data_IF_816386313169
#
_entry.id   IF_816386313169
#
_cell.length_a   1.000
_cell.length_b   1.000
_cell.length_c   1.000
_cell.angle_alpha   90.00
_cell.angle_beta   90.00
_cell.angle_gamma   90.00
#
_symmetry.space_group_name_H-M   'P 1'
#
loop_
_entity.id
_entity.type
_entity.pdbx_description
1 polymer ?
#
# COMPACT_ATOMS: atom_id res chain seq x y z
N UNK A 1 -11.06 10.63 -10.34
CA UNK A 1 -10.75 9.64 -9.36
C UNK A 1 -9.60 9.02 -8.98
N UNK A 2 -9.24 8.99 -8.04
CA UNK A 2 -8.06 8.63 -7.58
C UNK A 2 -7.33 7.07 -7.71
N UNK A 3 -6.55 6.57 -7.88
CA UNK A 3 -6.01 5.43 -7.41
C UNK A 3 -5.49 5.38 -5.90
N UNK A 4 -5.59 3.98 -5.53
CA UNK A 4 -5.44 3.78 -4.22
C UNK A 4 -4.18 2.27 -3.89
N UNK A 5 -3.34 2.63 -3.34
CA UNK A 5 -2.52 1.77 -2.88
C UNK A 5 -2.93 0.68 -1.32
N UNK A 6 -3.27 -0.40 -1.62
CA UNK A 6 -3.43 -1.34 -0.58
C UNK A 6 -2.77 -1.82 0.26
N UNK A 7 -3.26 -2.74 0.94
CA UNK A 7 -2.22 -3.11 1.85
C UNK A 7 -1.35 -4.57 1.48
N UNK A 8 -1.64 -5.28 0.34
CA UNK A 8 -0.97 -5.91 -0.49
C UNK A 8 0.58 -5.02 -1.11
N UNK A 9 0.62 -3.70 -0.83
CA UNK A 9 1.72 -2.80 -0.91
C UNK A 9 2.76 -3.41 0.55
N UNK A 10 4.06 -3.13 -0.03
CA UNK A 10 5.33 -4.46 0.54
C UNK A 10 6.44 -3.09 0.33
N UNK A 11 5.70 -1.76 0.28
CA UNK A 11 6.77 -0.63 0.46
C UNK A 11 8.24 -0.84 -0.71
N UNK A 12 7.79 -0.93 -1.90
CA UNK A 12 8.65 -0.98 -2.94
C UNK A 12 8.85 -0.09 -3.72
N UNK A 13 8.22 0.90 -3.44
CA UNK A 13 8.94 2.78 -3.79
C UNK A 13 8.95 2.55 -5.48
N UNK A 14 8.67 1.93 -6.77
CA UNK A 14 8.68 2.49 -7.47
C UNK A 14 7.97 2.94 -8.35
N UNK A 15 6.54 2.94 -7.16
CA UNK A 15 5.52 3.71 -8.04
C UNK A 15 5.54 5.38 -7.93
N UNK A 16 6.76 5.68 -6.64
CA UNK A 16 6.94 7.01 -6.04
C UNK A 16 7.78 7.97 -7.39
N UNK A 17 8.21 7.13 -8.03
CA UNK A 17 9.29 7.75 -9.34
C UNK A 17 8.85 7.75 -10.48
N UNK A 18 7.49 7.34 -10.70
CA UNK A 18 6.63 7.90 -12.37
C UNK A 18 5.31 8.43 -11.67
N UNK A 19 5.09 8.58 -10.73
CA UNK A 19 3.54 9.52 -10.46
C UNK A 19 4.22 11.10 -10.94
N UNK A 20 3.91 11.91 -12.36
CA UNK A 20 4.15 13.01 -12.85
C UNK A 20 3.56 14.36 -11.69
N UNK A 21 2.67 13.69 -10.62
CA UNK A 21 2.38 15.16 -9.66
C UNK A 21 2.79 14.82 -8.52
N UNK A 22 3.73 14.09 -8.33
CA UNK A 22 4.34 13.69 -7.29
C UNK A 22 3.12 13.50 -5.31
N UNK A 23 2.23 12.76 -6.16
CA UNK A 23 1.23 12.70 -4.65
C UNK A 23 1.21 11.62 -4.04
N UNK A 24 2.37 10.56 -4.44
CA UNK A 24 2.57 9.02 -3.64
C UNK A 24 3.76 9.35 -2.39
N UNK A 25 3.17 9.02 -0.96
CA UNK A 25 4.19 9.34 0.13
C UNK A 25 4.11 7.53 0.84
N UNK A 26 5.69 7.59 0.89
CA UNK A 26 5.91 6.22 2.06
C UNK A 26 4.62 6.87 3.16
N UNK A 27 4.30 5.63 3.74
CA UNK A 27 3.91 6.11 4.97
C UNK A 27 4.95 5.85 6.26
N UNK A 28 4.40 6.84 7.24
CA UNK A 28 5.54 7.22 8.10
C UNK A 28 4.27 7.41 9.82
N UNK A 29 4.82 7.13 11.24
CA UNK A 29 5.43 5.85 11.43
C UNK A 29 4.99 4.46 10.76
N UNK A 30 5.97 3.71 10.37
CA UNK A 30 5.44 2.41 9.67
C UNK A 30 4.78 1.72 10.74
N UNK A 31 4.52 2.12 11.64
CA UNK A 31 3.95 1.14 12.56
C UNK A 31 2.55 1.07 13.02
N UNK A 32 1.74 2.73 12.57
CA UNK A 32 1.02 3.38 12.16
C UNK A 32 0.46 3.08 10.71
N UNK A 33 1.27 3.17 9.76
CA UNK A 33 0.99 3.71 8.43
C UNK A 33 2.18 2.69 7.60
N UNK A 34 1.77 1.50 7.16
CA UNK A 34 2.80 0.67 7.17
C UNK A 34 3.02 0.67 5.39
N UNK A 35 2.02 0.76 4.95
CA UNK A 35 2.37 0.86 3.00
C UNK A 35 2.02 2.51 2.45
N UNK A 36 2.50 2.91 1.32
CA UNK A 36 2.51 3.96 0.63
C UNK A 36 1.22 4.02 0.26
N UNK A 37 0.95 5.77 0.22
CA UNK A 37 -0.49 6.17 0.03
C UNK A 37 -0.60 7.35 -1.03
N UNK A 38 -1.43 7.47 -1.30
CA UNK A 38 -2.23 8.26 -2.92
C UNK A 38 -2.82 9.77 -2.21
N UNK A 39 -2.44 10.58 -2.44
CA UNK A 39 -3.38 11.90 -2.24
C UNK A 39 -4.45 11.97 -3.61
N UNK A 40 -5.53 12.11 -2.75
CA UNK A 40 -6.65 11.86 -3.89
C UNK A 40 -7.01 13.19 -4.29
N UNK A 41 -6.98 14.28 -3.59
CA UNK A 41 -7.20 15.72 -4.13
C UNK A 41 -5.83 15.94 -5.53
N UNK A 42 -4.62 15.34 -5.47
CA UNK A 42 -3.84 15.66 -6.09
C UNK A 42 -3.97 14.59 -7.31
N UNK A 43 -4.27 13.04 -6.89
CA UNK A 43 -3.41 12.36 -8.04
C UNK A 43 -4.81 12.51 -9.67
N UNK A 44 -4.10 12.54 -10.45
CA UNK A 44 -4.41 12.71 -12.11
C UNK A 44 -5.25 11.62 -12.37
N UNK A 45 -5.39 10.62 -11.83
CA UNK A 45 -5.97 9.08 -12.06
C UNK A 45 -4.90 8.73 -13.61
N UNK A 46 -3.95 8.99 -13.91
CA UNK A 46 -3.31 8.54 -15.27
C UNK A 46 -2.38 7.28 -15.25
N UNK A 47 -2.43 6.68 -14.43
CA UNK A 47 -2.44 4.83 -13.76
C UNK A 47 -0.73 5.04 -14.49
N UNK A 48 -0.25 5.45 -14.52
CA UNK A 48 1.33 4.96 -14.28
C UNK A 48 2.15 4.27 -13.13
N UNK A 49 0.94 4.52 -12.16
CA UNK A 49 1.81 3.55 -11.21
C UNK A 49 1.48 2.31 -10.81
N UNK A 50 0.14 1.95 -11.75
CA UNK A 50 -0.05 0.25 -11.43
C UNK A 50 1.65 -0.78 -11.87
N UNK A 51 1.74 -0.58 -13.27
CA UNK A 51 2.64 -1.49 -13.66
C UNK A 51 4.33 -1.32 -12.85
N UNK A 52 4.48 -0.26 -11.96
CA UNK A 52 5.71 -0.42 -11.16
C UNK A 52 5.28 -0.90 -9.84
N UNK A 53 4.76 -1.27 -9.53
CA UNK A 53 4.88 -2.20 -8.40
C UNK A 53 3.92 -4.02 -8.70
N UNK A 54 5.12 -4.25 -8.25
CA UNK A 54 5.27 -5.72 -8.57
C UNK A 54 4.47 -7.07 -7.32
N UNK A 55 4.25 -6.17 -6.75
CA UNK A 55 2.78 -6.47 -5.67
C UNK A 55 1.24 -6.16 -5.71
N UNK A 56 1.01 -5.76 -7.33
CA UNK A 56 -0.17 -5.47 -7.56
C UNK A 56 -1.12 -4.98 -6.90
N UNK A 57 -0.50 -4.04 -6.28
CA UNK A 57 -1.00 -3.18 -4.86
C UNK A 57 -1.93 -2.36 -5.29
N UNK A 58 -1.72 -1.77 -6.43
CA UNK A 58 -2.59 -0.40 -6.61
C UNK A 58 -3.65 -0.40 -7.89
N UNK A 59 -4.67 0.36 -7.28
CA UNK A 59 -5.84 -0.63 -8.04
C UNK A 59 -6.54 1.06 -8.29
N UNK A 60 -7.70 1.84 -9.43
CA UNK A 60 -8.29 2.82 -9.52
C UNK A 60 -9.15 2.62 -8.53
N UNK A 61 -9.81 3.27 -7.90
CA UNK A 61 -10.75 3.72 -6.68
C UNK A 61 -11.91 2.89 -6.66
N UNK A 62 -12.45 2.53 -7.86
CA UNK A 62 -13.68 2.58 -8.51
C UNK A 62 -13.33 1.00 -8.34
N UNK A 63 -12.23 0.18 -8.39
CA UNK A 63 -11.76 -1.17 -8.95
C UNK A 63 -11.07 -1.86 -7.91
N UNK A 64 -10.81 -1.40 -6.55
CA UNK A 64 -10.25 -2.19 -5.67
C UNK A 64 -11.30 -2.98 -5.05
N UNK A 65 -11.05 -4.33 -4.97
CA UNK A 65 -11.27 -5.42 -5.11
C UNK A 65 -12.37 -5.92 -3.62
N UNK A 66 -13.69 -6.18 -3.57
CA UNK A 66 -14.15 -6.87 -2.56
C UNK A 66 -13.69 -8.40 -2.22
N UNK A 67 -13.19 -8.78 -3.02
CA UNK A 67 -13.23 -10.21 -3.14
C UNK A 67 -12.22 -10.49 -3.80
N UNK A 68 -10.65 -9.81 -3.26
CA UNK A 68 -9.44 -10.45 -4.01
C UNK A 68 -9.10 -11.90 -3.73
N UNK A 69 -8.78 -12.60 -4.51
CA UNK A 69 -8.67 -13.88 -4.33
C UNK A 69 -7.37 -14.46 -4.74
N UNK A 70 -6.04 -14.44 -3.12
CA UNK A 70 -4.95 -15.17 -3.45
C UNK A 70 -4.55 -15.77 -4.37
N UNK A 71 -3.69 -15.60 -5.08
CA UNK A 71 -2.46 -17.25 -5.97
C UNK A 71 -1.87 -17.49 -4.73
N UNK A 72 -1.41 -17.48 -3.53
CA UNK A 72 -0.79 -17.52 -2.75
C UNK A 72 0.78 -17.22 -2.29
N UNK A 73 0.81 -17.28 -1.44
CA UNK A 73 2.33 -16.20 -0.97
C UNK A 73 2.55 -14.87 -0.93
N UNK A 74 1.04 -14.17 -1.79
CA UNK A 74 1.13 -12.54 -1.27
C UNK A 74 1.19 -12.02 0.04
N UNK A 75 1.87 -11.65 0.48
CA UNK A 75 1.90 -10.53 1.93
C UNK A 75 1.07 -9.25 2.11
N UNK A 76 0.09 -9.13 3.21
CA UNK A 76 -0.59 -7.89 3.30
C UNK A 76 0.17 -7.24 4.80
N UNK A 77 0.07 -6.50 4.80
CA UNK A 77 0.49 -5.32 5.52
C UNK A 77 -1.00 -4.71 6.50
N UNK A 78 -0.58 -4.32 7.87
CA UNK A 78 -2.08 -3.81 8.74
C UNK A 78 -0.80 -2.73 9.57
N UNK A 79 -1.16 -1.79 10.28
CA UNK A 79 -0.79 -1.60 11.57
C UNK A 79 -0.28 -2.28 12.54
N UNK A 80 0.65 -2.30 13.28
CA UNK A 80 1.28 -3.01 14.36
C UNK A 80 -0.01 -2.90 15.23
N UNK A 81 -0.09 -4.32 15.91
CA UNK A 81 -1.08 -4.38 16.95
C UNK A 81 -1.88 -4.85 16.56
N UNK A 82 -2.36 -5.16 14.99
CA UNK A 82 -3.65 -5.80 14.39
C UNK A 82 -3.76 -7.37 15.03
N UNK A 83 -4.49 -7.74 15.21
CA UNK A 83 -4.73 -9.32 15.62
C UNK A 83 -4.71 -10.09 14.22
N UNK A 84 -3.49 -11.23 14.10
CA UNK A 84 -3.60 -11.95 13.08
C UNK A 84 -2.67 -11.64 11.97
N UNK A 85 -1.71 -10.37 12.28
CA UNK A 85 -0.87 -9.76 11.66
C UNK A 85 0.63 -9.86 12.53
N UNK A 86 1.34 -10.69 12.68
CA UNK A 86 2.59 -11.07 13.46
C UNK A 86 3.64 -11.43 12.91
N UNK A 87 3.71 -11.97 11.34
CA UNK A 87 4.80 -12.41 10.75
C UNK A 87 5.38 -11.56 10.45
N UNK A 88 6.78 -11.01 10.40
CA UNK A 88 7.65 -10.57 10.18
C UNK A 88 7.79 -10.81 7.93
N UNK A 89 7.87 -9.48 7.76
CA UNK A 89 8.48 -9.63 6.46
C UNK A 89 9.90 -8.72 6.13
N UNK A 90 10.82 -9.80 5.16
CA UNK A 90 11.74 -8.81 5.01
C UNK A 90 12.17 -9.01 3.61
N UNK A 91 12.26 -7.85 2.63
CA UNK A 91 12.56 -7.58 1.43
C UNK A 91 13.44 -6.38 1.46
N UNK A 92 13.34 -6.13 -0.08
CA UNK A 92 14.42 -4.75 -0.78
C UNK A 92 13.44 -3.88 -1.56
N UNK A 93 13.75 -2.81 -1.96
CA UNK A 93 12.75 -1.77 -2.30
C UNK A 93 13.39 -1.47 -3.61
N UNK A 94 12.80 -1.11 -5.09
CA UNK A 94 13.24 -0.58 -6.26
C UNK A 94 14.45 -0.40 -6.09
N UNK A 95 14.93 0.10 -4.76
CA UNK A 95 16.52 1.27 -4.92
C UNK A 95 17.63 -0.28 -4.57
N UNK A 96 17.14 -1.53 -4.17
CA UNK A 96 18.09 -2.43 -3.52
C UNK A 96 17.95 -1.87 -1.65
N UNK A 97 17.32 -1.02 -1.11
CA UNK A 97 16.86 -0.92 0.31
C UNK A 97 16.36 -1.84 0.81
N UNK A 98 17.05 -2.18 2.38
CA UNK A 98 15.71 -3.22 3.18
C UNK A 98 14.68 -2.49 3.68
N UNK A 99 13.77 -3.26 3.31
CA UNK A 99 12.52 -3.24 4.22
C UNK A 99 11.95 -4.15 4.81
N UNK A 100 11.52 -4.07 6.42
CA UNK A 100 11.27 -4.68 7.13
C UNK A 100 9.73 -4.20 7.67
N UNK A 101 9.04 -5.25 7.40
CA UNK A 101 7.37 -5.13 7.98
C UNK A 101 7.46 -6.02 9.17
N UNK A 102 6.52 -5.48 10.52
CA UNK A 102 6.55 -6.79 11.87
C UNK A 102 5.09 -7.05 11.72
N UNK A 103 4.15 -6.38 10.91
CA UNK A 103 2.75 -6.94 11.10
C UNK A 103 2.10 -6.88 9.85
N UNK A 104 2.62 -8.29 9.50
CA UNK A 104 1.88 -8.90 7.59
C UNK A 104 1.43 -10.31 8.18
N UNK A 105 0.94 -10.96 7.20
CA UNK A 105 0.08 -11.86 6.94
C UNK A 105 0.19 -12.55 5.61
N UNK A 106 0.69 -13.69 5.77
CA UNK A 106 0.71 -14.64 4.47
C UNK A 106 -0.46 -14.97 3.66
N UNK A 107 -1.19 -15.03 2.74
CA UNK A 107 -2.57 -15.23 2.10
C UNK A 107 -2.27 -16.79 1.35
N UNK A 108 -2.80 -17.70 1.93
CA UNK A 108 -2.91 -18.55 1.50
C UNK A 108 -3.68 -18.84 -0.32
N UNK A 109 -3.10 -20.21 -1.18
CA UNK A 109 -3.69 -20.00 -2.35
C UNK A 109 -5.57 -20.31 -2.29
N UNK A 110 -5.78 -19.48 -3.13
CA UNK A 110 -7.61 -19.21 -2.86
C UNK A 110 -8.12 -18.82 -1.59
N UNK A 111 -7.61 -17.51 -0.74
CA UNK A 111 -7.90 -17.06 0.22
C UNK A 111 -8.21 -15.94 -0.04
N UNK A 112 -9.72 -15.53 -0.02
CA UNK A 112 -9.78 -14.29 -1.06
C UNK A 112 -10.18 -13.27 0.65
N UNK A 113 -9.88 -11.72 0.17
CA UNK A 113 -9.92 -10.89 1.23
C UNK A 113 -10.73 -9.66 0.38
N UNK A 114 -10.87 -8.44 1.40
CA UNK A 114 -11.67 -7.31 1.05
C UNK A 114 -10.76 -6.37 0.84
N UNK A 115 -10.13 -5.72 -0.09
CA UNK A 115 -9.25 -4.79 -0.05
C UNK A 115 -10.14 -3.54 -0.02
N UNK A 116 -11.25 -3.30 -0.28
CA UNK A 116 -11.70 -1.80 -0.14
C UNK A 116 -11.46 -1.41 1.50
N UNK A 117 -11.34 -2.17 2.15
CA UNK A 117 -11.11 -1.74 3.60
C UNK A 117 -10.02 -0.85 3.70
N UNK A 118 -8.77 -1.09 2.52
CA UNK A 118 -7.86 -0.09 2.85
C UNK A 118 -8.02 1.07 1.69
N UNK A 119 -9.39 1.59 1.38
CA UNK A 119 -9.67 2.84 0.87
C UNK A 119 -9.90 3.85 1.92
N UNK A 120 -10.53 3.32 2.97
CA UNK A 120 -10.53 4.58 3.83
C UNK A 120 -9.19 4.68 4.40
N UNK A 121 -8.32 4.77 5.17
CA UNK A 121 -6.51 4.67 5.36
C UNK A 121 -6.04 5.66 4.47
N UNK A 122 -6.20 5.24 2.98
CA UNK A 122 -5.53 6.16 2.03
C UNK A 122 -6.15 7.87 2.29
N UNK A 123 -7.59 7.81 2.22
CA UNK A 123 -7.94 9.03 2.48
C UNK A 123 -7.75 9.56 4.17
N UNK A 124 -7.49 9.54 5.04
CA UNK A 124 -7.13 9.46 6.37
C UNK A 124 -5.72 9.63 5.92
N UNK A 125 -4.58 9.01 6.35
CA UNK A 125 -3.33 9.74 5.75
C UNK A 125 -2.76 10.87 5.44
N UNK A 126 -3.94 11.29 4.42
CA UNK A 126 -3.75 13.33 4.37
C UNK A 126 -4.53 13.81 5.10
N UNK A 127 -5.35 13.03 5.19
CA UNK A 127 -6.73 13.98 6.30
C UNK A 127 -5.93 14.41 7.89
N UNK A 128 -6.32 13.20 8.74
CA UNK A 128 -5.56 13.48 10.15
C UNK A 128 -3.99 12.30 10.35
N UNK A 129 -4.04 12.11 8.96
CA UNK A 129 -2.32 11.06 9.16
C UNK A 129 -1.35 12.90 9.19
N UNK A 130 0.39 12.03 9.06
CA UNK A 130 1.29 13.34 8.46
C UNK A 130 1.45 13.34 7.51
N UNK A 131 0.49 12.74 5.78
CA UNK A 131 0.34 13.19 4.86
C UNK A 131 1.75 13.44 4.08
N UNK A 132 1.75 14.40 3.72
CA UNK A 132 3.39 15.30 3.01
C UNK A 132 4.41 15.25 3.85
N UNK A 133 3.99 15.31 5.34
CA UNK A 133 4.91 15.66 6.39
C UNK A 133 5.80 14.56 6.51
N UNK A 134 5.35 13.09 6.07
CA UNK A 134 6.39 11.80 6.32
C UNK A 134 7.16 12.34 5.09
N UNK A 135 7.32 12.80 4.13
CA UNK A 135 8.61 12.79 3.34
C UNK A 135 9.69 13.52 4.11
N UNK A 136 9.35 14.74 4.93
CA UNK A 136 10.42 14.84 6.31
C UNK A 136 11.90 14.40 6.95
#
# INVERSE_FOLDING_TARGET
>A
MTHIITSLCLRDGGCVTVCPVECIVPGKPIAEWPWFYIDPDTCIDCGACIPECPFAAIFPEDEVPSAYKAKGGEFISQPEGTPGFATPYDGTDHSGQKVHLNATRILKPGEVVDLTKDTPPNYEFFKSGPGYSAND
#
